data_IF_503489890549
#
_entry.id   IF_503489890549
#
_cell.length_a   1.000
_cell.length_b   1.000
_cell.length_c   1.000
_cell.angle_alpha   90.00
_cell.angle_beta   90.00
_cell.angle_gamma   90.00
#
_symmetry.space_group_name_H-M   'P 1'
#
loop_
_entity.id
_entity.type
_entity.pdbx_description
1 polymer ?
#
# COMPACT_ATOMS: atom_id res chain seq x y z
N UNK A 1 16.72 0.99 7.67
CA UNK A 1 15.30 1.66 7.16
C UNK A 1 14.75 0.13 7.36
N UNK A 2 13.80 0.16 8.03
CA UNK A 2 13.00 -0.98 8.14
C UNK A 2 12.24 -0.88 6.56
N UNK A 3 12.55 -1.84 5.59
CA UNK A 3 11.11 -1.91 4.90
C UNK A 3 10.06 -2.09 4.92
N UNK A 4 9.34 -1.84 4.41
CA UNK A 4 8.13 -1.78 4.25
C UNK A 4 7.34 -3.40 4.33
N UNK A 5 8.11 -4.08 3.33
CA UNK A 5 7.63 -5.36 2.84
C UNK A 5 8.39 -6.56 4.09
N UNK A 6 8.65 -5.62 5.42
CA UNK A 6 9.19 -7.05 6.73
C UNK A 6 8.07 -6.89 7.43
N UNK A 7 6.85 -6.18 7.18
CA UNK A 7 6.01 -5.89 8.24
C UNK A 7 4.82 -6.17 7.54
N UNK A 8 4.51 -7.25 6.18
CA UNK A 8 3.82 -7.85 5.54
C UNK A 8 4.41 -9.15 5.71
N UNK A 9 2.87 -10.05 5.98
CA UNK A 9 2.99 -11.51 6.10
C UNK A 9 3.99 -12.09 4.70
N UNK A 10 4.97 -12.76 5.07
CA UNK A 10 5.65 -13.25 3.76
C UNK A 10 4.72 -14.37 3.27
N UNK A 11 4.76 -14.64 1.74
CA UNK A 11 4.20 -15.74 1.50
C UNK A 11 4.05 -16.79 2.39
N UNK A 12 4.90 -17.50 2.95
CA UNK A 12 4.96 -18.51 3.87
C UNK A 12 4.11 -18.66 4.96
N UNK A 13 4.47 -17.42 5.21
CA UNK A 13 3.27 -17.30 6.67
C UNK A 13 2.09 -17.26 6.15
N UNK A 14 1.21 -16.85 5.02
CA UNK A 14 0.14 -16.93 4.38
C UNK A 14 -0.54 -18.49 4.41
N UNK A 15 0.44 -19.23 3.80
CA UNK A 15 0.18 -20.79 4.01
C UNK A 15 -0.15 -21.38 4.70
N UNK A 16 -0.03 -20.95 6.04
CA UNK A 16 -0.19 -21.68 7.19
C UNK A 16 -1.58 -20.34 7.79
N UNK A 17 -1.88 -19.91 7.47
CA UNK A 17 -2.94 -19.02 7.68
C UNK A 17 -4.28 -19.93 7.88
N UNK A 18 -5.36 -19.42 8.86
CA UNK A 18 -6.48 -20.03 8.60
C UNK A 18 -7.78 -19.31 7.84
N UNK A 19 -8.68 -19.78 7.41
CA UNK A 19 -9.76 -19.18 6.14
C UNK A 19 -10.44 -17.85 6.95
N UNK A 20 -10.58 -17.91 7.90
CA UNK A 20 -10.77 -16.23 8.69
C UNK A 20 -9.29 -15.15 8.73
N UNK A 21 -8.15 -16.21 9.04
CA UNK A 21 -7.34 -14.90 9.18
C UNK A 21 -7.09 -14.46 7.28
N UNK A 22 -6.83 -15.53 6.62
CA UNK A 22 -6.99 -14.95 5.00
C UNK A 22 -7.58 -14.09 4.68
N UNK A 23 -9.06 -14.34 5.08
CA UNK A 23 -9.89 -13.03 4.49
C UNK A 23 -10.03 -12.12 5.30
N UNK A 24 -9.46 -12.09 6.52
CA UNK A 24 -8.67 -10.64 7.04
C UNK A 24 -8.05 -10.29 6.38
N UNK A 25 -6.91 -10.95 6.29
CA UNK A 25 -5.31 -10.10 5.38
C UNK A 25 -6.04 -9.28 4.23
N UNK A 26 -6.65 -10.42 3.42
CA UNK A 26 -7.42 -9.60 2.23
C UNK A 26 -8.18 -8.00 2.58
N UNK A 27 -9.20 -8.25 3.29
CA UNK A 27 -10.14 -7.38 4.02
C UNK A 27 -9.08 -5.86 4.27
N UNK A 28 -8.18 -6.39 5.29
CA UNK A 28 -7.04 -5.00 5.56
C UNK A 28 -5.98 -5.02 4.50
N UNK A 29 -6.13 -5.31 3.64
CA UNK A 29 -4.78 -4.99 2.39
C UNK A 29 -5.27 -4.41 1.53
N UNK A 30 -6.94 -4.46 1.22
CA UNK A 30 -7.49 -3.84 0.32
C UNK A 30 -8.28 -2.56 1.15
N UNK A 31 -8.60 -2.58 2.20
CA UNK A 31 -8.96 -1.29 3.21
C UNK A 31 -7.44 -0.24 3.16
N UNK A 32 -6.35 -1.04 3.36
CA UNK A 32 -4.68 -0.07 3.62
C UNK A 32 -4.53 0.44 2.20
N UNK A 33 -4.72 -0.11 0.92
CA UNK A 33 -4.54 0.11 0.02
C UNK A 33 -5.46 1.21 -0.48
N UNK A 34 -6.35 1.55 -0.66
CA UNK A 34 -7.78 2.52 -0.52
C UNK A 34 -7.36 3.66 0.45
N UNK A 35 -7.06 3.31 1.64
CA UNK A 35 -6.36 4.49 1.96
C UNK A 35 -5.40 5.00 1.83
N UNK A 36 -4.57 4.35 1.46
CA UNK A 36 -3.06 5.17 0.85
C UNK A 36 -3.32 5.63 -0.58
N UNK A 37 -4.26 5.32 -0.91
CA UNK A 37 -4.36 6.01 -2.58
C UNK A 37 -5.11 7.32 -2.16
N UNK A 38 -6.29 7.17 -1.61
CA UNK A 38 -6.23 9.06 -1.09
C UNK A 38 -5.40 9.41 -0.61
N UNK A 39 -4.62 9.46 0.41
CA UNK A 39 -3.47 10.04 1.10
C UNK A 39 -2.31 10.20 -0.47
N UNK A 40 -2.06 9.61 -1.10
CA UNK A 40 -0.95 9.86 -2.41
C UNK A 40 -1.70 11.01 -3.16
N UNK A 41 -3.23 10.57 -3.30
CA UNK A 41 -3.88 11.28 -4.51
C UNK A 41 -4.23 12.92 -3.56
N UNK A 42 -3.85 13.00 -2.24
CA UNK A 42 -3.82 14.42 -1.38
C UNK A 42 -3.14 15.46 -1.53
N UNK A 43 -1.78 14.06 -1.81
CA UNK A 43 -0.16 14.47 -1.53
C UNK A 43 -0.22 15.26 -3.07
N UNK A 44 -0.93 15.01 -3.79
CA UNK A 44 -0.58 15.04 -5.64
C UNK A 44 -1.57 16.22 -5.77
N UNK A 45 -2.48 16.32 -5.01
CA UNK A 45 -3.34 17.61 -4.75
C UNK A 45 -2.80 19.29 -4.17
N UNK A 46 -1.99 19.05 -3.32
CA UNK A 46 -1.02 19.90 -2.12
C UNK A 46 0.34 20.35 -3.17
N UNK A 47 1.02 19.10 -4.06
CA UNK A 47 1.70 19.63 -5.22
C UNK A 47 1.54 20.49 -6.05
N UNK A 48 0.46 20.02 -6.71
CA UNK A 48 -0.18 20.77 -7.90
C UNK A 48 -0.74 22.36 -7.43
N UNK A 49 -1.14 22.55 -6.02
CA UNK A 49 -1.82 23.58 -5.09
C UNK A 49 -0.53 24.79 -4.89
N UNK A 50 0.78 23.75 -4.68
CA UNK A 50 1.66 24.05 -4.56
C UNK A 50 2.57 25.04 -6.03
N UNK A 51 2.52 24.65 -7.09
CA UNK A 51 3.12 25.11 -8.14
C UNK A 51 2.30 25.73 -9.14
N UNK A 52 1.09 25.91 -8.83
CA UNK A 52 -0.23 26.47 -9.48
C UNK A 52 -0.32 27.96 -8.66
N UNK A 53 0.32 28.12 -7.11
CA UNK A 53 -0.37 29.72 -6.36
C UNK A 53 0.57 30.48 -7.00
N UNK A 54 1.72 30.41 -7.41
CA UNK A 54 2.73 31.42 -8.27
C UNK A 54 3.21 32.31 -7.09
N UNK A 55 3.02 31.66 -5.83
CA UNK A 55 3.98 32.88 -5.09
C UNK A 55 4.50 32.34 -3.97
N UNK A 56 4.70 31.00 -3.63
CA UNK A 56 5.31 30.12 -2.70
C UNK A 56 5.52 28.77 -3.50
N UNK A 57 6.56 28.34 -3.77
CA UNK A 57 7.04 27.05 -4.08
C UNK A 57 7.52 26.06 -3.29
N UNK A 58 7.66 25.00 -3.33
CA UNK A 58 8.52 23.91 -2.69
C UNK A 58 9.84 23.74 -2.40
N UNK A 59 10.97 24.14 -1.29
CA UNK A 59 12.31 24.25 -1.70
C UNK A 59 12.66 22.84 -1.83
N UNK A 60 13.74 22.73 -2.69
CA UNK A 60 14.24 21.64 -3.54
C UNK A 60 14.49 20.04 -2.55
N UNK A 61 14.19 20.57 -1.08
CA UNK A 61 14.72 19.41 -0.11
C UNK A 61 13.26 19.13 0.14
N UNK A 62 12.56 19.83 0.13
CA UNK A 62 11.03 19.40 0.26
C UNK A 62 10.48 18.41 -0.89
N UNK A 63 10.84 19.18 -2.19
CA UNK A 63 10.53 18.57 -3.56
C UNK A 63 10.96 16.72 -3.22
N UNK A 64 12.51 16.76 -3.20
CA UNK A 64 13.05 15.46 -2.44
C UNK A 64 12.49 14.93 -1.58
N UNK A 65 12.26 15.11 -0.65
CA UNK A 65 11.58 14.18 0.51
C UNK A 65 10.35 13.74 0.19
N UNK A 66 9.40 14.52 -0.58
CA UNK A 66 8.03 14.16 -1.30
C UNK A 66 8.28 13.08 -2.25
N UNK A 67 9.74 13.20 -3.11
CA UNK A 67 9.72 12.21 -4.05
C UNK A 67 10.32 10.41 -3.33
N UNK A 68 11.04 10.67 -2.78
CA UNK A 68 11.41 9.32 -1.32
C UNK A 68 9.70 9.30 -1.09
N UNK A 69 9.07 9.82 -0.31
CA UNK A 69 8.10 9.36 0.63
C UNK A 69 7.21 8.39 -0.31
N UNK A 70 6.76 9.50 -1.99
CA UNK A 70 6.03 8.34 -2.99
C UNK A 70 6.68 7.69 -3.35
N UNK A 71 7.52 7.42 -3.36
CA UNK A 71 8.59 5.86 -3.91
C UNK A 71 7.86 4.94 -2.83
N UNK A 72 8.10 5.09 -1.75
CA UNK A 72 8.13 4.60 -0.35
C UNK A 72 6.69 4.18 -0.18
N UNK A 73 5.97 5.31 -0.70
CA UNK A 73 4.83 4.38 -0.74
C UNK A 73 3.98 4.06 -1.58
N UNK A 74 4.55 4.30 -3.35
CA UNK A 74 4.07 3.31 -4.50
C UNK A 74 4.58 1.77 -3.70
N UNK A 75 6.04 1.73 -3.12
CA UNK A 75 6.25 0.25 -3.04
C UNK A 75 5.25 -0.31 -1.95
N UNK A 76 4.69 0.63 -0.74
CA UNK A 76 4.59 -0.12 0.10
C UNK A 76 2.43 -0.88 -0.80
N UNK A 77 2.41 -0.03 -1.11
CA UNK A 77 0.75 -0.01 -2.61
C UNK A 77 0.94 -1.34 -2.47
N UNK A 78 1.91 -1.30 -3.55
CA UNK A 78 2.02 -2.78 -4.82
C UNK A 78 2.12 -4.21 -3.72
N UNK A 79 3.31 -4.49 -2.67
CA UNK A 79 3.46 -4.74 -1.36
C UNK A 79 2.19 -5.43 -0.95
N UNK A 80 1.19 -4.69 -0.26
CA UNK A 80 -0.13 -4.66 0.18
C UNK A 80 -0.77 -5.72 -0.89
N UNK A 81 -1.02 -5.11 -2.46
CA UNK A 81 -1.79 -5.48 -3.28
C UNK A 81 -1.43 -6.65 -3.68
N UNK A 82 0.13 -7.47 -3.65
CA UNK A 82 0.34 -8.75 -3.80
C UNK A 82 0.14 -9.40 -2.63
N UNK A 83 0.05 -9.42 -0.99
CA UNK A 83 -0.33 -9.58 -0.28
C UNK A 83 -1.10 -10.52 -0.27
N UNK A 84 -2.69 -8.95 -0.30
CA UNK A 84 -4.07 -9.38 -0.86
C UNK A 84 -4.50 -10.46 -1.42
N UNK A 85 -3.87 -10.14 -3.27
CA UNK A 85 -4.06 -11.30 -3.85
C UNK A 85 -3.37 -12.42 -3.50
N UNK A 86 -2.52 -13.02 -2.74
CA UNK A 86 -1.89 -14.33 -2.18
C UNK A 86 -2.84 -14.50 -1.16
N UNK A 87 -3.35 -13.94 -0.31
CA UNK A 87 -4.33 -14.05 1.02
C UNK A 87 -5.71 -14.88 -0.14
N UNK A 88 -6.26 -13.85 -0.84
CA UNK A 88 -7.05 -14.32 -1.43
C UNK A 88 -7.10 -15.97 -2.69
N UNK A 89 -6.06 -15.89 -2.92
CA UNK A 89 -5.71 -17.02 -3.59
C UNK A 89 -5.64 -18.20 -2.93
N UNK A 90 -5.34 -18.07 -1.74
CA UNK A 90 -5.01 -19.25 -0.48
C UNK A 90 -6.26 -19.36 -0.15
N UNK A 91 -7.01 -18.59 0.20
CA UNK A 91 -8.60 -18.52 0.29
C UNK A 91 -9.44 -19.36 -0.37
N UNK A 92 -9.45 -18.97 -1.96
CA UNK A 92 -9.72 -19.94 -2.67
C UNK A 92 -9.61 -21.35 -3.03
N UNK A 93 -8.20 -21.85 -2.48
CA UNK A 93 -7.72 -23.08 -2.85
C UNK A 93 -8.54 -24.08 -1.11
N UNK A 94 -8.58 -23.39 -0.21
CA UNK A 94 -9.35 -23.90 0.66
C UNK A 94 -10.82 -23.84 0.77
N UNK A 95 -11.38 -23.41 0.04
CA UNK A 95 -12.67 -23.74 -0.76
C UNK A 95 -12.67 -24.28 -1.75
N UNK A 96 -12.53 -26.03 -1.40
CA UNK A 96 -12.98 -26.76 -2.69
C UNK A 96 -14.55 -26.42 -3.62
N UNK A 97 -14.54 -26.58 -4.52
CA UNK A 97 -15.74 -26.28 -5.38
C UNK A 97 -17.06 -26.11 -4.58
N UNK A 98 -17.78 -25.19 -4.45
CA UNK A 98 -19.39 -25.36 -4.67
C UNK A 98 -20.16 -26.38 -5.13
#
# INVERSE_FOLDING_TARGET
>A
MSYWSDLLPRHEALKNMTPGQLKATEQATESCVSVLAHGISGIGHLLACTASNGETGLSPAAVTDIGWLLESLGSLVGNLSDTGAAATYHLSEVKPGA
#
